data_IF_150321529336
#
_entry.id   IF_150321529336
#
_cell.length_a   1.000
_cell.length_b   1.000
_cell.length_c   1.000
_cell.angle_alpha   90.00
_cell.angle_beta   90.00
_cell.angle_gamma   90.00
#
_symmetry.space_group_name_H-M   'P 1'
#
loop_
_entity.id
_entity.type
_entity.pdbx_description
1 polymer ?
#
# COMPACT_ATOMS: atom_id res chain seq x y z
N UNK A 1 -28.07 10.43 -23.31
CA UNK A 1 -28.00 11.37 -21.81
C UNK A 1 -25.97 12.24 -22.10
N UNK A 2 -25.85 13.21 -22.08
CA UNK A 2 -24.68 13.71 -21.47
C UNK A 2 -23.76 12.88 -21.16
N UNK A 3 -22.52 12.28 -21.96
CA UNK A 3 -21.54 11.43 -21.10
C UNK A 3 -20.84 12.98 -20.11
N UNK A 4 -21.24 11.89 -18.83
CA UNK A 4 -20.37 12.64 -17.96
C UNK A 4 -18.73 12.36 -17.52
N UNK A 5 -17.82 13.34 -17.81
CA UNK A 5 -16.48 13.38 -17.77
C UNK A 5 -15.83 12.96 -16.49
N UNK A 6 -14.69 12.16 -15.56
CA UNK A 6 -14.54 12.08 -14.57
C UNK A 6 -14.23 13.29 -13.71
N UNK A 7 -14.06 14.27 -14.32
CA UNK A 7 -13.60 15.67 -13.61
C UNK A 7 -14.92 16.39 -12.93
N UNK A 8 -16.18 16.21 -13.82
CA UNK A 8 -17.31 16.63 -13.69
C UNK A 8 -17.69 15.94 -12.60
N UNK A 9 -18.26 14.70 -12.88
CA UNK A 9 -18.39 13.56 -11.71
C UNK A 9 -17.86 13.62 -10.64
N UNK A 10 -16.03 14.07 -10.26
CA UNK A 10 -15.52 14.44 -9.01
C UNK A 10 -16.17 15.91 -8.42
N UNK A 11 -16.02 17.08 -9.33
CA UNK A 11 -16.78 18.05 -8.92
C UNK A 11 -18.06 18.18 -8.40
N UNK A 12 -18.96 17.56 -8.80
CA UNK A 12 -20.58 17.37 -8.37
C UNK A 12 -20.30 16.28 -7.47
N UNK A 13 -19.53 15.12 -6.84
CA UNK A 13 -20.03 14.31 -6.05
C UNK A 13 -18.91 14.80 -4.80
N UNK A 14 -17.63 15.10 -4.96
CA UNK A 14 -17.19 15.90 -3.90
C UNK A 14 -17.78 17.11 -3.23
N UNK A 15 -17.71 17.14 -1.87
CA UNK A 15 -18.14 18.39 -1.45
C UNK A 15 -18.06 18.40 0.28
N UNK A 16 -18.35 18.95 0.82
CA UNK A 16 -17.89 19.13 2.48
C UNK A 16 -18.61 18.23 3.69
N UNK A 17 -18.05 17.59 4.36
CA UNK A 17 -17.88 16.89 4.72
C UNK A 17 -19.83 16.69 5.55
N UNK A 18 -20.41 16.38 5.85
CA UNK A 18 -21.53 15.91 6.27
C UNK A 18 -22.84 16.58 5.16
N UNK A 19 -22.20 17.19 4.24
CA UNK A 19 -23.27 17.62 3.20
C UNK A 19 -23.48 16.45 2.39
N UNK A 20 -25.27 16.78 1.81
CA UNK A 20 -25.78 15.91 0.81
C UNK A 20 -25.88 16.11 -0.32
N UNK A 21 -25.61 14.97 -1.51
CA UNK A 21 -25.83 14.96 -2.25
C UNK A 21 -26.91 13.96 -2.84
N UNK A 22 -27.65 14.36 -3.93
CA UNK A 22 -28.43 13.59 -4.50
C UNK A 22 -28.09 12.83 -6.09
N UNK A 23 -28.12 11.97 -6.38
CA UNK A 23 -27.86 11.32 -7.41
C UNK A 23 -29.07 10.33 -7.60
N UNK A 24 -28.95 10.10 -9.46
CA UNK A 24 -29.71 9.10 -9.88
C UNK A 24 -29.18 8.07 -10.13
N UNK A 25 -29.74 6.77 -9.73
CA UNK A 25 -29.00 5.80 -10.58
C UNK A 25 -29.32 5.03 -11.81
N UNK A 26 -29.48 4.69 -12.53
CA UNK A 26 -29.48 4.00 -13.93
C UNK A 26 -28.94 2.84 -13.71
N UNK A 27 -29.93 1.05 -13.56
CA UNK A 27 -29.46 0.41 -13.64
C UNK A 27 -29.42 -0.49 -15.09
N UNK A 28 -28.68 -1.26 -15.56
CA UNK A 28 -28.64 -2.23 -16.66
C UNK A 28 -29.97 -2.89 -16.39
N UNK A 29 -30.93 -3.11 -17.23
CA UNK A 29 -32.14 -3.35 -17.42
C UNK A 29 -33.27 -2.86 -17.09
N UNK A 30 -32.95 -1.76 -16.47
CA UNK A 30 -34.18 -0.62 -16.17
C UNK A 30 -34.23 0.64 -16.69
N UNK A 31 -35.08 1.38 -17.16
CA UNK A 31 -35.43 2.51 -17.46
C UNK A 31 -36.20 3.61 -16.77
N UNK A 32 -35.77 3.40 -15.34
CA UNK A 32 -36.22 3.70 -14.37
C UNK A 32 -35.37 4.34 -13.57
N UNK A 33 -34.60 5.89 -13.15
CA UNK A 33 -33.84 5.70 -12.65
C UNK A 33 -34.29 6.02 -10.74
N UNK A 34 -33.43 5.44 -10.05
CA UNK A 34 -33.66 5.37 -8.57
C UNK A 34 -32.87 6.78 -8.06
N UNK A 35 -32.87 7.21 -7.31
CA UNK A 35 -32.65 8.66 -6.52
C UNK A 35 -31.97 8.23 -5.18
N UNK A 36 -31.21 8.47 -4.63
CA UNK A 36 -30.76 8.41 -3.71
C UNK A 36 -30.05 9.92 -3.23
N UNK A 37 -30.08 9.69 -1.91
CA UNK A 37 -29.42 11.23 -1.37
C UNK A 37 -28.66 10.58 -0.37
N UNK A 38 -27.13 10.79 -0.51
CA UNK A 38 -26.13 10.50 0.09
C UNK A 38 -25.17 11.50 1.03
N UNK A 39 -25.25 11.39 2.37
CA UNK A 39 -24.90 12.22 3.05
C UNK A 39 -23.03 11.94 2.94
N UNK A 40 -22.06 13.19 2.53
CA UNK A 40 -20.91 13.24 2.40
C UNK A 40 -20.20 12.52 3.78
N UNK A 41 -19.20 11.96 3.69
CA UNK A 41 -18.04 11.43 5.01
C UNK A 41 -16.88 11.13 4.38
N UNK A 42 -15.67 11.20 5.36
CA UNK A 42 -14.69 10.41 5.11
C UNK A 42 -14.62 9.50 5.08
N UNK A 43 -14.06 8.66 3.59
CA UNK A 43 -13.92 7.16 3.25
C UNK A 43 -12.66 6.73 3.74
N UNK A 44 -12.85 5.87 4.55
CA UNK A 44 -11.44 5.09 4.93
C UNK A 44 -10.96 4.79 3.57
N UNK A 45 -9.63 4.73 3.41
CA UNK A 45 -9.08 3.41 1.95
C UNK A 45 -7.80 2.87 2.89
N UNK A 46 -8.33 1.54 2.95
CA UNK A 46 -7.66 0.83 3.88
C UNK A 46 -6.87 0.25 2.42
N UNK A 47 -5.42 -0.16 3.05
CA UNK A 47 -4.08 -0.71 2.33
C UNK A 47 -4.34 -1.97 2.16
N UNK A 48 -4.62 -2.45 2.90
CA UNK A 48 -4.89 -3.71 3.09
C UNK A 48 -6.04 -4.22 2.37
N UNK A 49 -6.39 -4.81 1.07
CA UNK A 49 -7.69 -4.96 0.77
C UNK A 49 -8.19 -6.17 0.89
N UNK A 50 -7.26 -7.45 0.68
CA UNK A 50 -7.54 -9.02 0.63
C UNK A 50 -6.44 -9.47 1.98
N UNK A 51 -7.31 -10.40 2.84
CA UNK A 51 -6.42 -10.75 3.45
C UNK A 51 -7.47 -12.68 3.56
N UNK A 52 -6.94 -13.70 3.08
CA UNK A 52 -7.62 -15.04 3.29
C UNK A 52 -6.47 -15.96 3.35
N UNK A 53 -7.57 -17.39 3.27
CA UNK A 53 -6.47 -18.53 2.70
C UNK A 53 -6.74 -18.96 1.71
N UNK A 54 -5.58 -19.25 0.93
CA UNK A 54 -5.53 -19.44 -0.43
C UNK A 54 -5.79 -21.24 -0.35
N UNK A 55 -5.18 -22.00 0.65
CA UNK A 55 -5.84 -23.46 1.13
C UNK A 55 -5.37 -23.53 2.53
N UNK A 56 -5.64 -24.78 3.10
CA UNK A 56 -4.99 -25.20 4.43
C UNK A 56 -4.02 -24.46 5.48
N UNK A 57 -3.10 -24.45 4.44
CA UNK A 57 -1.85 -24.06 5.20
C UNK A 57 -1.53 -22.32 4.95
N UNK A 58 -1.89 -22.17 3.71
CA UNK A 58 -1.20 -20.37 2.90
C UNK A 58 -2.22 -19.70 3.23
N UNK A 59 -1.59 -18.57 3.63
CA UNK A 59 -2.29 -17.35 3.88
C UNK A 59 -2.30 -16.57 2.43
N UNK A 60 -3.11 -15.38 2.21
CA UNK A 60 -2.58 -14.41 1.49
C UNK A 60 -3.10 -13.13 1.94
N UNK A 61 -2.16 -11.77 1.63
CA UNK A 61 -2.67 -10.53 1.92
C UNK A 61 -2.38 -9.99 0.69
N UNK A 62 -3.07 -8.74 -0.17
CA UNK A 62 -3.21 -7.72 -0.80
C UNK A 62 -3.12 -6.86 0.25
N UNK A 63 -1.64 -5.93 -0.48
CA UNK A 63 -1.67 -4.32 -0.18
C UNK A 63 -1.71 -3.25 -1.70
N UNK A 64 -2.42 -2.61 -1.42
CA UNK A 64 -2.78 -1.62 -2.33
C UNK A 64 -1.48 -0.39 -2.37
N UNK A 65 -1.61 0.06 -1.23
CA UNK A 65 -0.31 1.12 -1.32
C UNK A 65 0.09 1.39 0.24
N UNK A 66 0.93 2.06 0.49
CA UNK A 66 1.32 1.93 1.52
C UNK A 66 1.38 3.18 2.35
N UNK A 67 0.12 3.67 3.17
CA UNK A 67 -0.09 4.67 4.15
C UNK A 67 0.34 4.55 5.24
N UNK A 68 -0.61 5.24 6.21
CA UNK A 68 -0.49 5.92 7.55
C UNK A 68 -0.84 4.55 8.48
N UNK A 69 -2.20 3.73 7.94
CA UNK A 69 -2.63 2.98 8.66
C UNK A 69 -1.89 1.34 8.03
N UNK A 70 -1.47 1.29 7.10
CA UNK A 70 -0.77 0.13 6.58
C UNK A 70 -0.46 -0.96 7.20
N UNK A 71 0.93 -0.85 8.03
CA UNK A 71 1.02 -1.34 9.13
C UNK A 71 0.07 -2.22 10.47
N UNK A 72 -0.63 -0.79 11.05
CA UNK A 72 -1.60 -1.72 11.53
C UNK A 72 -2.60 -2.56 11.01
N UNK A 73 -2.94 -2.60 9.73
CA UNK A 73 -4.08 -3.55 8.95
C UNK A 73 -3.39 -4.42 8.71
N UNK A 74 -2.16 -4.40 8.39
CA UNK A 74 -1.05 -5.81 7.80
C UNK A 74 -0.81 -6.37 9.11
N UNK A 75 -0.16 -6.20 10.28
CA UNK A 75 -0.41 -6.45 11.68
C UNK A 75 -2.19 -7.25 12.25
N UNK A 76 -3.12 -6.51 11.53
CA UNK A 76 -4.72 -7.33 11.73
C UNK A 76 -4.53 -8.50 10.83
N UNK A 77 -4.53 -8.64 9.46
CA UNK A 77 -4.29 -9.09 8.96
C UNK A 77 -3.48 -10.67 8.92
N UNK A 78 -2.35 -10.43 9.50
CA UNK A 78 -1.47 -11.28 9.98
C UNK A 78 -2.09 -12.78 11.19
N UNK A 79 -2.61 -11.72 12.11
CA UNK A 79 -3.14 -11.91 13.30
C UNK A 79 -4.21 -12.99 12.99
N UNK A 80 -5.31 -12.46 12.05
CA UNK A 80 -6.18 -13.30 11.40
C UNK A 80 -5.98 -14.44 10.94
N UNK A 81 -4.93 -14.48 10.12
CA UNK A 81 -4.33 -15.47 8.97
C UNK A 81 -3.55 -16.16 10.26
N UNK A 82 -3.14 -15.94 11.25
CA UNK A 82 -2.61 -17.06 12.72
C UNK A 82 -3.43 -17.95 13.22
N UNK A 83 -4.76 -17.20 13.08
CA UNK A 83 -5.59 -18.10 13.81
C UNK A 83 -6.32 -19.62 13.48
N UNK A 84 -5.65 -19.40 11.75
CA UNK A 84 -6.26 -20.32 10.62
C UNK A 84 -5.13 -21.68 10.36
N UNK A 85 -4.18 -21.68 11.50
CA UNK A 85 -2.54 -22.54 10.98
C UNK A 85 -2.09 -21.79 9.69
N UNK A 86 -1.91 -20.65 9.99
CA UNK A 86 -0.86 -20.30 8.45
C UNK A 86 0.41 -20.66 8.62
N UNK A 87 1.10 -21.38 8.06
CA UNK A 87 2.13 -22.04 7.78
C UNK A 87 2.91 -21.21 6.85
N UNK A 88 2.25 -20.62 5.61
CA UNK A 88 3.13 -19.72 4.69
C UNK A 88 2.44 -18.75 4.75
N UNK A 89 3.30 -17.72 3.25
CA UNK A 89 1.96 -16.62 3.57
C UNK A 89 2.93 -16.08 2.02
N UNK A 90 2.14 -15.30 1.45
CA UNK A 90 1.69 -14.87 -0.16
C UNK A 90 1.28 -13.65 0.43
N UNK A 91 2.26 -11.83 -0.32
CA UNK A 91 2.16 -10.64 -0.16
C UNK A 91 2.25 -10.48 -1.55
N UNK A 92 1.04 -9.83 -1.62
CA UNK A 92 0.61 -9.08 -3.42
C UNK A 92 0.76 -7.45 -2.90
N UNK A 93 1.74 -7.10 -4.03
CA UNK A 93 2.25 -5.99 -4.26
C UNK A 93 1.88 -5.56 -5.39
N UNK A 94 1.75 -6.58 -6.51
CA UNK A 94 1.34 -6.35 -7.96
C UNK A 94 -0.02 -4.71 -8.28
N UNK A 95 0.54 -3.72 -8.74
CA UNK A 95 -0.30 -2.68 -8.72
C UNK A 95 -0.19 -1.91 -7.91
N UNK A 96 0.57 -2.06 -7.13
CA UNK A 96 0.62 -1.11 -5.48
C UNK A 96 1.97 0.22 -6.36
N UNK A 97 1.65 0.89 -6.44
CA UNK A 97 2.75 2.20 -6.60
C UNK A 97 3.56 3.05 -5.33
N UNK A 98 3.40 2.15 -4.02
CA UNK A 98 4.39 2.53 -3.20
C UNK A 98 3.87 3.51 -2.22
N UNK A 99 4.13 4.29 -1.37
CA UNK A 99 4.31 4.85 -0.87
C UNK A 99 5.05 5.61 0.65
N UNK A 100 4.42 5.34 2.08
CA UNK A 100 5.47 5.34 3.08
C UNK A 100 6.32 4.68 3.26
N UNK A 101 7.94 5.45 3.38
CA UNK A 101 8.72 4.76 3.71
C UNK A 101 8.64 4.26 5.11
N UNK A 102 8.14 4.75 5.86
CA UNK A 102 7.87 4.36 7.73
C UNK A 102 7.16 3.05 7.34
N UNK A 103 6.22 3.01 6.69
CA UNK A 103 4.82 1.95 6.47
C UNK A 103 5.84 0.70 6.09
N UNK A 104 6.69 0.97 4.97
CA UNK A 104 7.06 -0.62 4.36
C UNK A 104 8.70 -1.22 5.29
N UNK A 105 9.33 -0.10 6.23
CA UNK A 105 10.05 -0.38 6.89
C UNK A 105 9.47 -0.98 8.19
N UNK A 106 8.62 -1.01 8.89
CA UNK A 106 7.95 -1.94 10.07
C UNK A 106 7.28 -3.02 9.36
N UNK A 107 6.89 -3.10 7.67
CA UNK A 107 6.44 -4.28 7.67
C UNK A 107 7.71 -4.90 7.30
N UNK A 108 8.78 -4.79 6.97
CA UNK A 108 9.84 -5.45 6.48
C UNK A 108 10.61 -5.92 7.65
N UNK A 109 10.41 -5.37 8.82
CA UNK A 109 11.26 -5.91 9.83
C UNK A 109 10.19 -7.02 10.36
N UNK A 110 9.16 -7.16 10.35
CA UNK A 110 8.50 -8.51 10.65
C UNK A 110 9.34 -9.26 10.48
N UNK A 111 9.68 -9.84 9.21
CA UNK A 111 10.02 -10.95 8.62
C UNK A 111 11.79 -10.98 8.55
N UNK A 112 12.30 -9.54 9.13
CA UNK A 112 13.85 -9.38 8.83
C UNK A 112 15.02 -10.09 10.12
N UNK A 113 15.83 -10.76 10.24
CA UNK A 113 16.71 -10.62 11.64
C UNK A 113 17.27 -8.95 12.02
N UNK A 114 17.56 -8.71 13.12
CA UNK A 114 18.44 -7.96 13.69
C UNK A 114 19.51 -7.43 12.89
N UNK A 115 19.46 -6.29 12.46
CA UNK A 115 20.43 -5.50 11.69
C UNK A 115 20.49 -5.76 10.29
N UNK A 116 19.54 -6.76 9.63
CA UNK A 116 19.53 -7.05 8.27
C UNK A 116 19.15 -5.55 7.87
N UNK A 117 19.74 -5.11 6.42
CA UNK A 117 19.67 -3.81 5.58
C UNK A 117 18.16 -3.96 5.39
N UNK A 118 16.95 -3.32 5.34
CA UNK A 118 15.55 -2.75 4.81
C UNK A 118 15.99 -2.12 3.39
N UNK A 119 16.58 -0.72 3.75
CA UNK A 119 16.94 0.24 2.83
C UNK A 119 18.08 0.89 3.01
N UNK A 120 18.37 1.36 1.99
CA UNK A 120 19.48 2.98 2.16
C UNK A 120 19.31 4.19 1.52
N UNK A 121 18.98 5.19 1.64
CA UNK A 121 19.32 6.47 1.00
C UNK A 121 20.77 6.87 0.94
N UNK A 122 21.00 7.40 -0.15
CA UNK A 122 22.06 8.15 -0.37
C UNK A 122 21.82 9.46 -0.97
N UNK A 123 22.30 10.17 -1.27
CA UNK A 123 22.55 11.68 -1.94
C UNK A 123 23.70 12.02 -2.60
N UNK A 124 23.97 12.99 -2.91
CA UNK A 124 24.95 13.60 -4.06
C UNK A 124 25.99 14.46 -3.05
N UNK A 125 24.61 15.17 -1.98
CA UNK A 125 25.72 16.06 -1.12
C UNK A 125 24.92 15.41 0.21
N UNK A 126 23.84 14.09 -0.04
CA UNK A 126 23.34 13.99 1.54
C UNK A 126 24.42 12.24 1.33
N UNK A 127 24.48 12.30 3.13
CA UNK A 127 25.87 10.79 4.18
C UNK A 127 24.69 9.67 3.47
N UNK A 128 24.67 8.64 3.39
CA UNK A 128 24.10 7.42 3.57
C UNK A 128 23.86 7.37 4.39
N UNK A 129 22.48 6.96 4.86
CA UNK A 129 21.77 6.78 5.87
C UNK A 129 20.73 5.23 5.82
N UNK A 130 21.39 4.42 6.91
CA UNK A 130 20.43 2.98 6.74
C UNK A 130 19.01 2.89 7.12
N UNK A 131 18.35 2.14 7.28
CA UNK A 131 17.32 1.71 7.84
C UNK A 131 17.32 0.20 7.54
N UNK A 132 17.51 -0.71 9.17
CA UNK A 132 17.78 -1.78 9.24
C UNK A 132 16.48 -2.38 10.04
N UNK A 133 16.58 -3.67 10.24
CA UNK A 133 15.26 -4.65 10.69
C UNK A 133 16.31 -4.62 12.59
N UNK A 134 15.02 -4.25 13.67
CA UNK A 134 15.51 -4.48 14.87
C UNK A 134 15.64 -5.78 15.61
N UNK A 135 14.79 -6.71 14.97
CA UNK A 135 14.55 -8.14 14.92
C UNK A 135 14.05 -8.47 15.93
N UNK A 136 12.71 -7.68 16.21
CA UNK A 136 11.70 -8.02 16.93
C UNK A 136 10.76 -8.61 16.43
N UNK A 137 10.59 -8.60 14.92
CA UNK A 137 9.38 -9.04 14.33
C UNK A 137 9.46 -10.72 13.99
N UNK A 138 7.68 -11.09 14.36
CA UNK A 138 6.95 -12.14 14.78
C UNK A 138 7.44 -13.25 14.01
N UNK A 139 7.43 -12.68 12.61
CA UNK A 139 7.03 -13.97 11.03
C UNK A 139 8.48 -14.26 10.61
N UNK A 140 9.23 -14.14 11.30
CA UNK A 140 11.12 -14.32 10.63
C UNK A 140 11.33 -15.44 9.79
N UNK A 141 10.50 -16.70 10.57
CA UNK A 141 10.49 -18.09 9.81
C UNK A 141 9.76 -18.18 8.99
N UNK A 142 8.56 -17.84 8.77
CA UNK A 142 7.65 -18.07 8.07
C UNK A 142 7.63 -18.31 6.40
N UNK A 143 7.52 -19.27 5.44
CA UNK A 143 8.07 -19.20 4.21
C UNK A 143 7.20 -17.89 3.55
N UNK A 144 7.84 -17.17 3.02
CA UNK A 144 7.31 -15.77 2.16
C UNK A 144 7.69 -15.84 0.52
N UNK A 145 6.29 -15.47 0.18
CA UNK A 145 6.29 -15.34 -1.04
C UNK A 145 5.78 -13.88 -1.35
N UNK A 146 6.48 -12.80 -2.17
CA UNK A 146 6.14 -11.45 -2.74
C UNK A 146 5.55 -11.43 -4.00
N UNK A 147 4.66 -10.93 -4.15
CA UNK A 147 4.06 -10.92 -5.70
C UNK A 147 4.67 -9.60 -6.35
N UNK A 148 4.84 -9.15 -7.20
CA UNK A 148 5.18 -7.75 -8.22
C UNK A 148 4.53 -7.64 -10.02
N UNK A 149 4.98 -6.56 -9.91
CA UNK A 149 4.49 -6.21 -11.35
C UNK A 149 5.08 -5.20 -11.89
N UNK A 150 4.78 -4.57 -12.81
CA UNK A 150 5.48 -3.26 -13.52
C UNK A 150 5.06 -2.24 -13.09
N UNK A 151 4.00 -2.40 -12.24
CA UNK A 151 3.30 -1.26 -11.69
C UNK A 151 3.72 -1.01 -10.11
N UNK A 152 4.28 -2.31 -9.49
CA UNK A 152 5.12 -2.06 -8.25
C UNK A 152 6.31 -1.49 -8.19
N UNK A 153 6.02 -0.01 -7.06
CA UNK A 153 7.00 0.73 -7.64
C UNK A 153 7.49 1.35 -5.98
N UNK A 154 8.28 2.11 -5.62
CA UNK A 154 8.86 3.04 -5.00
C UNK A 154 9.06 1.54 -3.50
N UNK A 155 8.25 2.10 -1.97
CA UNK A 155 8.19 1.47 -0.79
C UNK A 155 7.78 -0.02 -1.31
N UNK A 156 7.18 -0.64 -2.63
CA UNK A 156 7.09 -1.84 -2.83
C UNK A 156 8.13 -2.27 -3.02
N UNK A 157 8.99 -1.68 -4.02
CA UNK A 157 10.43 -2.00 -4.37
C UNK A 157 11.27 -2.09 -3.46
N UNK A 158 11.14 -1.01 -2.17
CA UNK A 158 11.79 -1.43 -1.08
C UNK A 158 11.96 -2.65 0.09
N UNK A 159 10.50 -3.17 -0.31
CA UNK A 159 9.36 -4.57 0.34
C UNK A 159 10.38 -5.72 -0.09
N UNK A 160 10.17 -5.76 -1.79
CA UNK A 160 10.55 -6.87 -2.45
C UNK A 160 11.99 -7.13 -2.49
N UNK A 161 12.72 -5.98 -2.30
CA UNK A 161 14.10 -5.79 -2.69
C UNK A 161 15.02 -6.21 -1.01
N UNK A 162 14.06 -6.02 -0.04
CA UNK A 162 14.32 -6.15 1.47
C UNK A 162 14.44 -8.08 1.59
N UNK A 163 13.16 -8.19 1.30
CA UNK A 163 13.29 -9.88 1.20
C UNK A 163 14.23 -10.51 0.48
N UNK A 164 14.16 -10.38 -1.01
CA UNK A 164 15.48 -10.83 -1.85
C UNK A 164 16.35 -10.73 -1.33
N UNK A 165 16.90 -9.34 -1.10
CA UNK A 165 18.56 -9.47 -0.76
C UNK A 165 19.11 -9.86 0.47
N UNK A 166 18.08 -10.31 1.71
CA UNK A 166 18.04 -10.56 2.51
C UNK A 166 17.78 -12.14 2.31
N UNK A 167 17.90 -12.72 1.13
CA UNK A 167 17.49 -14.27 1.09
C UNK A 167 16.29 -14.80 2.05
N UNK A 168 15.26 -13.65 2.39
CA UNK A 168 14.48 -13.83 3.70
C UNK A 168 12.86 -14.69 2.69
N UNK A 169 12.70 -14.53 1.42
CA UNK A 169 11.59 -15.16 0.57
C UNK A 169 11.76 -15.11 -1.03
N UNK A 170 10.75 -15.58 -1.44
CA UNK A 170 10.93 -15.88 -2.83
C UNK A 170 10.36 -14.43 -4.03
N UNK A 171 10.67 -13.71 -4.39
CA UNK A 171 9.74 -12.94 -5.73
C UNK A 171 9.45 -13.42 -6.47
N UNK A 172 8.35 -13.12 -7.02
CA UNK A 172 7.55 -13.98 -8.19
C UNK A 172 6.37 -12.64 -8.76
N UNK A 173 6.94 -12.84 -10.16
CA UNK A 173 6.17 -11.72 -10.99
C UNK A 173 7.09 -11.12 -12.18
N UNK A 174 6.74 -10.09 -12.85
CA UNK A 174 7.45 -9.41 -13.44
C UNK A 174 8.18 -8.01 -13.05
N UNK A 175 9.15 -7.78 -13.95
CA UNK A 175 9.87 -6.28 -13.42
C UNK A 175 9.51 -5.21 -12.93
N UNK A 176 9.66 -5.01 -11.83
CA UNK A 176 8.88 -3.65 -11.16
C UNK A 176 9.48 -2.26 -11.66
N UNK A 177 8.74 -1.22 -11.67
CA UNK A 177 8.52 -0.07 -12.20
C UNK A 177 10.21 0.61 -11.82
N UNK A 178 11.21 0.09 -11.25
CA UNK A 178 12.44 1.46 -10.99
C UNK A 178 12.60 2.16 -10.27
N UNK A 179 11.55 2.94 -9.30
CA UNK A 179 11.98 4.05 -8.73
C UNK A 179 13.10 3.90 -7.76
N UNK A 180 13.91 4.24 -7.71
CA UNK A 180 14.89 4.33 -6.84
C UNK A 180 15.06 5.57 -6.06
N UNK A 181 14.13 6.54 -6.47
CA UNK A 181 14.12 8.63 -5.58
C UNK A 181 13.51 8.04 -4.80
N UNK A 182 13.88 9.46 -3.61
CA UNK A 182 13.53 10.07 -2.35
C UNK A 182 12.88 11.54 -2.75
N UNK A 183 11.42 11.52 -2.24
CA UNK A 183 11.24 12.78 -2.31
C UNK A 183 10.48 13.32 -1.43
N UNK A 184 10.69 14.81 -1.17
CA UNK A 184 10.64 15.31 0.50
C UNK A 184 9.29 16.58 -0.59
N UNK A 185 8.23 16.51 0.40
CA UNK A 185 7.73 17.40 0.34
C UNK A 185 7.61 18.61 1.22
N UNK A 186 7.71 20.23 0.92
CA UNK A 186 7.97 20.81 1.83
C UNK A 186 6.09 21.97 1.63
N UNK A 187 5.25 22.21 2.04
CA UNK A 187 4.60 23.01 2.46
C UNK A 187 5.00 24.46 2.81
N UNK A 188 4.36 25.37 1.78
CA UNK A 188 4.68 27.45 2.09
C UNK A 188 3.25 27.58 2.73
N UNK A 189 3.52 28.75 3.24
CA UNK A 189 2.40 29.45 3.90
C UNK A 189 1.55 30.07 3.34
N UNK A 190 1.87 30.18 1.88
CA UNK A 190 0.54 30.24 0.73
C UNK A 190 0.24 29.37 0.20
N UNK A 191 -0.20 27.92 1.07
CA UNK A 191 -0.29 26.89 0.61
C UNK A 191 -0.02 26.27 -0.59
N UNK A 192 1.10 26.48 -1.35
CA UNK A 192 1.97 25.87 -2.65
C UNK A 192 2.66 24.82 -1.63
N UNK A 193 2.95 23.99 -2.63
CA UNK A 193 3.89 22.41 -2.47
C UNK A 193 4.91 22.51 -3.35
N UNK A 194 5.59 22.26 -2.72
CA UNK A 194 7.48 22.00 -3.46
C UNK A 194 7.72 20.60 -3.45
N UNK A 195 7.85 19.75 -4.39
CA UNK A 195 8.43 17.92 -4.36
C UNK A 195 9.86 18.31 -4.58
N UNK A 196 10.49 17.99 -3.97
CA UNK A 196 12.22 17.85 -4.37
C UNK A 196 12.70 16.31 -4.34
N UNK A 197 13.41 16.28 -5.37
CA UNK A 197 14.24 14.55 -4.80
C UNK A 197 15.25 14.84 -3.92
N UNK A 198 15.81 14.12 -3.41
CA UNK A 198 16.80 14.31 -2.29
C UNK A 198 17.55 13.85 -2.08
N UNK A 199 17.55 12.57 -2.50
CA UNK A 199 18.55 11.12 -2.83
C UNK A 199 17.82 10.01 -4.47
#
# INVERSE_FOLDING_TARGET
GKEITNDKAMKTLKGPLDSKVKIGVLRYGSDKIKEFTITRGNVVQHSVTSAFMINDTTGFIKIRNFGENTYPEFLSALAMLSTKNTENLVIDLRDNTGGLLQAVALMANEFLEKDQLIVYTQGRKAKREDIRADGRGAYKKIPLVVLINEISASASEIFAGAIQDNDRGIIIGRRSYGKGLVQRQLSFTDGSLLRLTVS
#
